data_IF_948946992853
#
_entry.id   IF_948946992853
#
_cell.length_a   1.000
_cell.length_b   1.000
_cell.length_c   1.000
_cell.angle_alpha   90.00
_cell.angle_beta   90.00
_cell.angle_gamma   90.00
#
_symmetry.space_group_name_H-M   'P 1'
#
loop_
_entity.id
_entity.type
_entity.pdbx_description
1 polymer ?
#
# COMPACT_ATOMS: atom_id res chain seq x y z
N UNK A 1 26.22 14.56 -7.04
CA UNK A 1 25.55 13.47 -6.32
C UNK A 1 23.91 13.75 -6.68
N UNK A 2 23.55 12.86 -7.66
CA UNK A 2 22.55 12.54 -8.49
C UNK A 2 21.25 13.27 -7.78
N UNK A 3 20.83 14.55 -8.57
CA UNK A 3 20.10 15.11 -8.16
C UNK A 3 18.10 14.55 -8.14
N UNK A 4 17.42 14.59 -7.67
CA UNK A 4 15.64 15.34 -7.39
C UNK A 4 14.65 13.88 -7.60
N UNK A 5 13.77 13.53 -7.30
CA UNK A 5 12.31 13.27 -7.86
C UNK A 5 11.48 14.30 -6.86
N UNK A 6 10.97 15.58 -7.84
CA UNK A 6 9.67 15.65 -6.51
C UNK A 6 8.13 15.56 -7.20
N UNK A 7 7.67 14.52 -6.60
CA UNK A 7 6.07 14.39 -6.91
C UNK A 7 5.38 14.88 -5.80
N UNK A 8 5.05 15.98 -5.54
CA UNK A 8 3.42 16.33 -4.73
C UNK A 8 2.52 15.86 -5.46
N UNK A 9 1.40 15.03 -4.72
CA UNK A 9 -0.19 15.16 -5.15
C UNK A 9 -0.78 14.89 -3.80
N UNK A 10 -1.13 15.90 -2.84
CA UNK A 10 -1.95 16.11 -2.12
C UNK A 10 -3.55 15.88 -2.84
N UNK A 11 -3.89 14.69 -2.59
CA UNK A 11 -5.49 14.38 -2.69
C UNK A 11 -6.16 14.51 -1.80
N UNK A 12 -7.21 15.42 -1.81
CA UNK A 12 -8.29 15.62 -0.62
C UNK A 12 -9.35 14.82 -0.79
N UNK A 13 -9.55 14.37 0.90
CA UNK A 13 -10.59 14.32 1.22
C UNK A 13 -11.39 13.16 0.95
N UNK A 14 -12.32 12.43 1.03
CA UNK A 14 -13.94 12.10 1.70
C UNK A 14 -14.53 10.46 2.01
N UNK A 15 -14.73 10.68 3.66
CA UNK A 15 -15.83 9.94 4.19
C UNK A 15 -16.22 8.40 3.88
N UNK A 16 -15.46 7.71 5.57
CA UNK A 16 -16.14 7.31 6.13
C UNK A 16 -17.39 5.95 5.78
N UNK A 17 -16.75 4.97 6.81
CA UNK A 17 -18.04 3.83 6.71
C UNK A 17 -17.27 2.55 7.25
N UNK A 18 -17.29 1.75 8.60
CA UNK A 18 -17.86 0.49 9.00
C UNK A 18 -16.42 -0.46 8.90
N UNK A 19 -16.10 -0.68 10.10
CA UNK A 19 -15.73 -1.90 10.70
C UNK A 19 -15.14 -2.95 10.13
N UNK A 20 -13.82 -2.87 10.94
CA UNK A 20 -12.80 -3.89 11.40
C UNK A 20 -12.48 -5.19 10.05
N UNK A 21 -12.39 -4.67 8.82
CA UNK A 21 -11.11 -5.02 7.65
C UNK A 21 -10.49 -4.11 7.74
N UNK A 22 -9.03 -4.97 8.18
CA UNK A 22 -7.63 -3.99 7.44
C UNK A 22 -7.65 -3.88 6.21
N UNK A 23 -7.87 -1.90 6.05
CA UNK A 23 -7.82 -1.61 4.60
C UNK A 23 -6.53 -1.83 4.00
N UNK A 24 -7.01 -1.40 2.80
CA UNK A 24 -5.03 -1.12 2.20
C UNK A 24 -4.57 -0.08 2.63
N UNK A 25 -5.30 0.97 3.00
CA UNK A 25 -4.96 2.22 3.44
C UNK A 25 -4.29 2.67 4.90
N UNK A 26 -4.48 1.21 5.84
CA UNK A 26 -3.97 0.95 7.03
C UNK A 26 -2.20 1.15 6.51
N UNK A 27 -2.06 -0.15 5.71
CA UNK A 27 -1.01 -0.28 5.04
C UNK A 27 -0.12 0.62 4.15
N UNK A 28 -1.15 1.20 3.19
CA UNK A 28 -0.39 2.65 2.49
C UNK A 28 -0.01 3.57 3.98
N UNK A 29 1.34 3.50 4.17
CA UNK A 29 1.97 4.86 5.28
C UNK A 29 2.07 5.80 4.42
N UNK A 30 2.80 5.56 3.52
CA UNK A 30 3.17 7.50 2.75
C UNK A 30 2.06 7.09 1.61
N UNK A 31 1.57 6.58 1.14
CA UNK A 31 0.15 7.05 0.67
C UNK A 31 -0.02 7.34 -0.71
N UNK A 32 1.00 6.90 -1.53
CA UNK A 32 1.57 6.68 -2.48
C UNK A 32 0.58 5.88 -3.59
N UNK A 33 -0.55 4.87 -2.99
CA UNK A 33 -1.23 3.94 -3.82
C UNK A 33 -0.89 2.88 -3.95
N UNK A 34 0.24 2.39 -3.04
CA UNK A 34 0.69 0.88 -3.25
C UNK A 34 1.38 0.33 -1.99
N UNK A 35 1.18 -1.00 -1.14
CA UNK A 35 2.33 -1.21 0.00
C UNK A 35 3.31 -1.65 -0.80
N UNK A 36 4.46 -0.69 0.13
CA UNK A 36 5.56 -1.12 -0.46
C UNK A 36 5.85 -2.69 0.54
N UNK A 37 6.79 -3.81 -0.16
CA UNK A 37 7.16 -4.79 1.04
C UNK A 37 8.07 -4.49 2.32
N UNK A 38 8.52 -2.62 2.20
CA UNK A 38 8.77 -2.60 3.71
C UNK A 38 7.47 -1.93 4.69
N UNK A 39 6.54 -1.50 3.90
CA UNK A 39 5.26 -1.07 4.86
C UNK A 39 4.45 -2.46 5.18
N UNK A 40 4.72 -3.82 4.07
CA UNK A 40 3.91 -5.21 4.05
C UNK A 40 5.04 -5.36 5.39
N UNK A 41 5.89 -5.37 6.00
CA UNK A 41 6.88 -6.14 6.91
C UNK A 41 6.85 -5.65 8.03
N UNK A 42 5.88 -4.58 8.36
CA UNK A 42 5.25 -4.36 9.66
C UNK A 42 4.14 -4.44 10.03
N UNK A 43 3.75 -5.48 8.92
CA UNK A 43 2.57 -6.53 9.45
C UNK A 43 2.80 -7.87 9.28
N UNK A 44 3.21 -8.85 10.46
CA UNK A 44 3.26 -9.90 9.59
C UNK A 44 2.89 -11.07 9.41
N UNK A 45 0.83 -10.63 9.37
CA UNK A 45 -0.33 -11.13 8.53
C UNK A 45 -0.10 -10.60 7.08
N UNK A 46 0.39 -9.61 6.37
CA UNK A 46 0.60 -9.01 5.14
C UNK A 46 1.70 -9.40 4.72
N UNK A 47 3.12 -9.17 5.50
CA UNK A 47 4.32 -9.53 4.79
C UNK A 47 4.21 -11.56 4.81
N UNK A 48 3.58 -12.21 5.33
CA UNK A 48 3.38 -14.02 4.72
C UNK A 48 2.38 -14.10 3.70
N UNK A 49 1.29 -13.35 3.50
CA UNK A 49 0.92 -13.14 2.38
C UNK A 49 1.24 -12.45 0.82
N UNK A 50 2.56 -11.42 1.29
CA UNK A 50 2.72 -10.27 0.26
C UNK A 50 2.99 -11.00 -1.04
N UNK A 51 4.07 -11.98 -0.49
CA UNK A 51 4.37 -12.72 -2.38
C UNK A 51 3.21 -13.57 -2.47
N UNK A 52 2.09 -13.40 -2.53
CA UNK A 52 1.04 -14.05 -3.06
C UNK A 52 -0.16 -13.59 -3.76
N UNK A 53 0.11 -12.06 -2.83
CA UNK A 53 -0.88 -11.15 -3.49
C UNK A 53 0.15 -10.37 -4.81
N UNK A 54 1.12 -9.78 -4.62
CA UNK A 54 2.22 -9.33 -5.61
C UNK A 54 2.28 -10.36 -6.89
N UNK A 55 0.88 -10.39 -7.61
CA UNK A 55 1.13 -11.49 -8.83
C UNK A 55 1.48 -10.76 -9.86
N UNK A 56 1.82 -9.37 -10.31
CA UNK A 56 2.76 -9.43 -11.51
C UNK A 56 4.21 -9.06 -10.43
N UNK A 57 4.33 -9.31 -9.43
CA UNK A 57 5.84 -9.56 -9.33
C UNK A 57 6.77 -8.14 -9.16
N UNK A 58 5.98 -6.55 -9.15
CA UNK A 58 6.76 -6.14 -9.29
C UNK A 58 7.37 -5.35 -7.92
N UNK A 59 7.05 -6.09 -6.74
CA UNK A 59 7.72 -5.87 -5.51
C UNK A 59 7.06 -4.92 -4.54
N UNK A 60 5.38 -4.77 -4.83
CA UNK A 60 4.51 -3.82 -4.19
C UNK A 60 3.24 -4.13 -4.47
N UNK A 61 2.21 -3.77 -3.82
CA UNK A 61 0.45 -4.55 -3.77
C UNK A 61 0.36 -2.98 -4.24
N UNK A 62 -0.96 -3.31 -5.25
CA UNK A 62 -1.65 -2.63 -5.61
C UNK A 62 -2.87 -2.51 -5.16
N UNK A 63 -3.98 -1.53 -4.65
CA UNK A 63 -5.23 -1.36 -4.03
C UNK A 63 -5.79 -2.93 -4.77
N UNK A 64 -5.84 -3.56 -6.04
CA UNK A 64 -6.36 -4.33 -6.51
C UNK A 64 -5.86 -5.90 -6.63
N UNK A 65 -4.57 -5.47 -6.21
CA UNK A 65 -4.36 -7.17 -5.73
C UNK A 65 -4.27 -6.95 -4.04
N UNK A 66 -3.99 -6.04 -3.53
CA UNK A 66 -4.89 -6.39 -1.92
C UNK A 66 -6.07 -6.43 -1.74
N UNK A 67 -6.74 -6.59 -2.36
CA UNK A 67 -7.84 -6.57 -2.56
C UNK A 67 -8.47 -7.81 -3.59
N UNK A 68 -7.83 -8.63 -4.49
CA UNK A 68 -7.89 -9.79 -4.90
C UNK A 68 -8.88 -11.06 -3.85
#
# INVERSE_FOLDING_TARGET
MKKLATAITAATVLFAGSAMAAEFNDFDLDKDGFISKSEASLSESLASIFDKLDSDGDGKLSEKEFNQ
#
